data_IF_734282784961
#
_entry.id   IF_734282784961
#
_cell.length_a   1.000
_cell.length_b   1.000
_cell.length_c   1.000
_cell.angle_alpha   90.00
_cell.angle_beta   90.00
_cell.angle_gamma   90.00
#
_symmetry.space_group_name_H-M   'P 1'
#
loop_
_entity.id
_entity.type
_entity.pdbx_description
1 polymer ?
#
# COMPACT_ATOMS: atom_id res chain seq x y z
N UNK A 1 18.15 -7.43 7.75
CA UNK A 1 16.93 -7.57 6.98
C UNK A 1 16.89 -8.92 6.18
N UNK A 2 16.57 -9.29 5.62
CA UNK A 2 16.77 -10.95 5.11
C UNK A 2 15.67 -10.01 3.57
N UNK A 3 16.11 -9.82 2.63
CA UNK A 3 16.14 -9.57 1.33
C UNK A 3 15.35 -10.55 0.19
N UNK A 4 14.66 -11.10 0.21
CA UNK A 4 13.60 -12.36 -0.88
C UNK A 4 13.25 -11.40 -2.25
N UNK A 5 12.75 -12.54 -3.09
CA UNK A 5 12.13 -11.80 -4.62
C UNK A 5 10.80 -11.84 -3.89
N UNK A 6 9.86 -11.16 -4.15
CA UNK A 6 8.53 -10.61 -3.80
C UNK A 6 7.73 -11.68 -3.69
N UNK A 7 6.54 -12.33 -3.51
CA UNK A 7 6.29 -13.91 -3.28
C UNK A 7 4.46 -13.21 -3.58
N UNK A 8 3.91 -14.05 -4.29
CA UNK A 8 2.54 -14.19 -4.13
C UNK A 8 1.98 -14.96 -2.81
N UNK A 9 0.89 -13.89 -2.57
CA UNK A 9 0.50 -14.37 -1.33
C UNK A 9 -0.94 -14.30 -1.26
N UNK A 10 -1.91 -15.78 -0.38
CA UNK A 10 -2.90 -15.16 -0.76
C UNK A 10 -3.93 -15.39 0.56
N UNK A 11 -4.93 -14.68 0.81
CA UNK A 11 -5.84 -13.92 1.86
C UNK A 11 -7.05 -15.15 1.76
N UNK A 12 -8.31 -14.79 2.33
CA UNK A 12 -9.38 -15.23 2.17
C UNK A 12 -10.30 -14.60 0.94
N UNK A 13 -9.95 -13.55 0.78
CA UNK A 13 -10.82 -13.17 -0.49
C UNK A 13 -9.84 -12.93 -1.69
N UNK A 14 -8.23 -12.53 -1.07
CA UNK A 14 -7.32 -11.49 -2.32
C UNK A 14 -6.10 -12.54 -2.59
N UNK A 15 -5.92 -12.24 -3.76
CA UNK A 15 -4.14 -12.85 -4.09
C UNK A 15 -3.44 -11.15 -4.18
N UNK A 16 -2.32 -11.30 -3.41
CA UNK A 16 -1.52 -10.39 -3.58
C UNK A 16 -0.09 -10.42 -4.51
N UNK A 17 -0.12 -10.42 -5.56
CA UNK A 17 0.79 -10.90 -6.19
C UNK A 17 1.49 -9.47 -7.32
N UNK A 18 2.55 -10.03 -8.37
CA UNK A 18 3.25 -8.57 -9.15
C UNK A 18 2.30 -8.39 -10.04
N UNK A 19 2.55 -7.07 -9.94
CA UNK A 19 1.95 -6.37 -10.95
C UNK A 19 2.12 -7.00 -12.65
N UNK A 20 1.02 -6.59 -13.55
CA UNK A 20 1.22 -7.31 -15.27
C UNK A 20 0.65 -6.46 -16.14
N UNK A 21 1.15 -6.46 -16.89
CA UNK A 21 1.28 -5.58 -18.24
C UNK A 21 -0.80 -5.32 -18.41
N UNK A 22 -0.84 -6.38 -18.43
CA UNK A 22 -2.60 -6.65 -18.89
C UNK A 22 -3.22 -5.99 -16.94
N UNK A 23 -2.90 -5.64 -16.45
CA UNK A 23 -3.10 -4.93 -15.41
C UNK A 23 -3.71 -3.33 -15.71
N UNK A 24 -2.88 -3.20 -16.51
CA UNK A 24 -3.22 -1.72 -16.38
C UNK A 24 -4.47 -0.62 -17.41
N UNK A 25 -5.26 -1.55 -18.17
CA UNK A 25 -6.43 -1.14 -17.82
C UNK A 25 -7.48 -0.74 -16.61
N UNK A 26 -7.52 -2.21 -15.52
CA UNK A 26 -7.96 -2.05 -14.81
C UNK A 26 -7.26 -1.22 -13.77
N UNK A 27 -6.05 -0.75 -13.61
CA UNK A 27 -5.47 -0.02 -13.25
C UNK A 27 -5.83 1.44 -13.44
N UNK A 28 -5.78 2.00 -14.56
CA UNK A 28 -6.27 3.38 -15.06
C UNK A 28 -8.14 3.58 -14.46
N UNK A 29 -8.89 2.56 -14.76
CA UNK A 29 -10.43 2.79 -14.77
C UNK A 29 -10.30 2.83 -13.16
N UNK A 30 -10.36 2.08 -12.47
CA UNK A 30 -10.36 1.82 -11.17
C UNK A 30 -9.50 2.32 -9.74
N UNK A 31 -8.15 2.96 -10.55
CA UNK A 31 -7.64 3.51 -9.46
C UNK A 31 -6.82 4.68 -10.08
N UNK A 32 -5.98 4.66 -11.30
CA UNK A 32 -5.27 6.13 -11.17
C UNK A 32 -5.77 7.02 -11.62
N UNK A 33 -7.27 6.88 -12.86
CA UNK A 33 -7.81 8.00 -12.95
C UNK A 33 -9.21 8.87 -12.37
N UNK A 34 -9.38 7.96 -11.12
CA UNK A 34 -10.25 7.92 -9.89
C UNK A 34 -10.42 9.02 -9.04
N UNK A 35 -10.46 9.98 -9.10
CA UNK A 35 -10.26 11.37 -8.64
C UNK A 35 -10.64 11.01 -7.46
N UNK A 36 -11.58 10.31 -6.66
CA UNK A 36 -11.51 9.68 -5.09
C UNK A 36 -10.32 8.83 -4.66
N UNK A 37 -9.90 7.79 -5.56
CA UNK A 37 -9.12 7.41 -4.56
C UNK A 37 -7.65 8.00 -4.64
N UNK A 38 -7.45 8.58 -5.48
CA UNK A 38 -6.18 10.05 -5.57
C UNK A 38 -6.09 10.95 -5.24
N UNK A 39 -7.46 11.05 -4.57
CA UNK A 39 -7.25 12.54 -3.55
C UNK A 39 -6.29 13.00 -2.39
N UNK A 40 -6.01 11.66 -2.19
CA UNK A 40 -4.93 12.26 -0.98
C UNK A 40 -3.87 11.28 -1.43
N UNK A 41 -3.27 11.21 -2.50
CA UNK A 41 -1.82 10.97 -3.40
C UNK A 41 -1.01 11.89 -3.66
N UNK A 42 0.44 11.90 -3.48
CA UNK A 42 1.00 12.84 -3.75
C UNK A 42 0.93 13.41 -5.54
N UNK A 43 0.40 12.41 -6.53
CA UNK A 43 0.18 12.44 -7.82
C UNK A 43 -1.31 12.89 -7.89
N UNK A 44 -1.41 13.25 -9.25
CA UNK A 44 -2.61 13.87 -9.74
C UNK A 44 -3.31 12.77 -10.78
N UNK A 45 -4.65 11.99 -10.67
CA UNK A 45 -5.47 11.82 -11.59
C UNK A 45 -4.85 11.48 -12.58
N UNK A 46 -4.62 9.96 -13.48
CA UNK A 46 -4.18 10.20 -14.68
C UNK A 46 -4.91 10.66 -15.57
N UNK A 47 -4.94 11.09 -16.54
CA UNK A 47 -5.63 11.92 -17.57
C UNK A 47 -5.64 10.89 -18.87
N UNK A 48 -4.80 10.05 -18.78
CA UNK A 48 -4.29 9.25 -20.30
C UNK A 48 -4.00 7.37 -19.50
N UNK A 49 -4.29 6.72 -20.44
CA UNK A 49 -3.44 4.78 -19.79
C UNK A 49 -2.19 4.79 -19.79
N UNK A 50 -1.47 5.74 -20.78
CA UNK A 50 0.01 5.76 -21.22
C UNK A 50 0.75 6.05 -19.44
N UNK A 51 0.03 6.78 -18.56
CA UNK A 51 0.28 7.39 -17.57
C UNK A 51 0.51 6.08 -15.77
N UNK A 52 -0.74 5.26 -16.36
CA UNK A 52 -0.73 3.92 -15.93
C UNK A 52 -0.02 3.12 -16.25
N UNK A 53 0.05 2.59 -17.86
CA UNK A 53 1.47 1.84 -18.20
C UNK A 53 3.11 2.17 -17.52
N UNK A 54 2.73 3.78 -17.49
CA UNK A 54 4.18 3.80 -16.92
C UNK A 54 4.53 3.56 -15.66
N UNK A 55 3.63 3.78 -14.37
CA UNK A 55 3.68 2.91 -13.22
C UNK A 55 3.76 2.05 -13.17
N UNK A 56 2.81 0.96 -13.83
CA UNK A 56 3.54 -0.34 -14.03
C UNK A 56 4.47 -0.87 -14.48
N UNK A 57 5.08 -0.40 -15.80
CA UNK A 57 6.32 -0.63 -16.53
C UNK A 57 7.62 -0.21 -15.17
N UNK A 58 7.54 0.95 -14.45
CA UNK A 58 8.53 1.16 -13.13
C UNK A 58 8.08 0.31 -12.38
N UNK A 59 7.12 -0.63 -11.90
CA UNK A 59 7.57 -1.58 -11.13
C UNK A 59 7.68 -3.19 -11.27
N UNK A 60 7.23 -2.88 -13.13
CA UNK A 60 8.02 -4.29 -13.63
C UNK A 60 9.29 -4.36 -13.60
N UNK A 61 10.47 -3.12 -13.58
CA UNK A 61 11.70 -3.17 -13.97
C UNK A 61 12.02 -2.85 -12.31
N UNK A 62 11.76 -2.57 -11.56
CA UNK A 62 11.86 -2.72 -10.16
C UNK A 62 12.04 -4.47 -9.52
N UNK A 63 11.38 -5.14 -10.04
CA UNK A 63 10.70 -6.36 -9.52
C UNK A 63 12.05 -6.91 -10.10
N UNK A 64 12.51 -6.98 -11.55
CA UNK A 64 14.11 -7.02 -11.75
C UNK A 64 15.42 -7.06 -11.58
N UNK A 65 15.24 -5.82 -10.71
CA UNK A 65 16.33 -5.19 -9.56
C UNK A 65 16.15 -5.95 -8.14
N UNK A 66 15.51 -6.39 -7.76
CA UNK A 66 15.37 -6.69 -6.58
C UNK A 66 14.85 -5.59 -5.60
N UNK A 67 14.30 -6.31 -4.26
CA UNK A 67 13.88 -4.91 -3.23
C UNK A 67 13.00 -4.26 -3.78
N UNK A 68 12.10 -4.85 -4.03
CA UNK A 68 10.66 -4.09 -4.76
C UNK A 68 9.36 -4.64 -3.90
N UNK A 69 8.76 -4.63 -3.19
CA UNK A 69 7.47 -5.26 -2.20
C UNK A 69 6.31 -4.57 -3.27
N UNK A 70 6.17 -4.26 -3.88
CA UNK A 70 4.85 -3.74 -4.71
C UNK A 70 3.75 -4.45 -5.23
N UNK A 71 2.34 -5.15 -4.33
CA UNK A 71 1.64 -6.03 -4.96
C UNK A 71 0.56 -5.49 -5.99
N UNK A 72 -0.01 -6.20 -6.77
CA UNK A 72 -1.38 -5.88 -7.43
C UNK A 72 -2.14 -6.67 -6.28
N UNK A 73 -3.10 -6.21 -5.47
CA UNK A 73 -4.29 -6.79 -4.92
C UNK A 73 -5.41 -6.98 -5.85
N UNK A 74 -5.64 -8.49 -6.09
CA UNK A 74 -6.66 -8.86 -6.82
C UNK A 74 -7.57 -10.22 -6.30
N UNK A 75 -8.98 -10.01 -6.81
CA UNK A 75 -9.68 -11.00 -6.43
C UNK A 75 -9.65 -12.23 -6.15
N UNK A 76 -9.55 -13.37 -5.44
CA UNK A 76 -9.48 -14.54 -5.87
C UNK A 76 -10.38 -14.96 -6.91
N UNK A 77 -11.51 -14.52 -6.69
CA UNK A 77 -12.60 -15.54 -7.88
C UNK A 77 -12.26 -14.84 -9.06
N UNK A 78 -11.58 -13.73 -9.39
CA UNK A 78 -12.00 -13.81 -10.92
C UNK A 78 -10.33 -13.21 -11.36
N UNK A 79 -9.42 -13.01 -10.43
CA UNK A 79 -8.15 -12.22 -10.16
C UNK A 79 -7.89 -10.75 -11.24
N UNK A 80 -9.52 -9.82 -10.71
CA UNK A 80 -9.34 -8.85 -11.25
C UNK A 80 -8.61 -7.61 -10.14
N UNK A 81 -7.74 -6.61 -10.67
CA UNK A 81 -7.31 -5.68 -10.09
C UNK A 81 -8.20 -5.34 -9.47
N UNK A 82 -7.95 -4.90 -7.92
CA UNK A 82 -9.25 -3.99 -7.67
C UNK A 82 -7.58 -2.88 -6.25
N UNK A 83 -6.31 -2.94 -6.31
CA UNK A 83 -6.01 -2.11 -5.26
C UNK A 83 -4.40 -2.39 -5.54
N UNK A 84 -3.51 -1.62 -5.33
CA UNK A 84 -1.94 -1.90 -4.99
C UNK A 84 -1.70 -1.59 -3.62
N UNK A 85 -1.15 -2.62 -3.07
CA UNK A 85 -0.35 -2.01 -1.80
C UNK A 85 1.47 -2.11 -1.89
N UNK A 86 2.42 -1.40 -1.08
CA UNK A 86 3.76 -1.65 -1.29
C UNK A 86 4.44 -1.10 0.00
N UNK A 87 5.57 -2.15 0.79
CA UNK A 87 6.15 -2.09 1.55
C UNK A 87 7.20 -1.18 0.94
N UNK A 88 7.91 -0.04 1.26
CA UNK A 88 8.91 0.89 1.01
C UNK A 88 9.81 1.82 2.01
N UNK A 89 10.58 2.79 1.68
CA UNK A 89 11.35 3.38 2.68
C UNK A 89 12.12 2.23 3.80
N UNK A 90 12.63 1.32 3.59
CA UNK A 90 12.77 0.43 4.52
C UNK A 90 14.05 1.18 4.80
N UNK A 91 14.47 0.83 6.71
CA UNK A 91 15.83 1.45 7.28
C UNK A 91 16.27 -0.16 8.07
N UNK A 92 17.74 -0.25 7.13
CA UNK A 92 18.26 -1.83 7.85
C UNK A 92 18.83 -1.29 9.30
N UNK A 93 18.64 -0.19 9.73
CA UNK A 93 19.65 0.13 10.88
C UNK A 93 18.76 -0.50 11.82
N UNK A 94 17.61 0.30 12.30
CA UNK A 94 16.65 -0.04 13.27
C UNK A 94 15.44 -1.05 12.50
N UNK A 95 15.61 -1.66 11.40
CA UNK A 95 14.46 -3.40 10.64
C UNK A 95 13.24 -2.12 10.19
N UNK A 96 13.12 -0.81 10.37
CA UNK A 96 11.97 -0.51 9.65
C UNK A 96 11.54 -0.89 8.21
N UNK A 97 10.31 -0.45 8.18
CA UNK A 97 10.13 0.37 6.70
C UNK A 97 8.60 1.04 7.21
N UNK A 98 8.41 1.53 5.88
CA UNK A 98 6.32 2.00 5.55
C UNK A 98 6.25 1.59 4.43
N UNK A 99 4.40 1.79 4.56
CA UNK A 99 3.74 1.40 3.20
C UNK A 99 2.71 2.48 2.35
N UNK A 100 3.03 1.80 1.45
CA UNK A 100 1.45 2.94 1.11
C UNK A 100 0.54 1.94 0.04
N UNK A 101 -0.44 2.43 0.17
CA UNK A 101 -2.00 1.51 -0.72
C UNK A 101 -2.47 2.09 -1.46
N UNK A 102 -3.65 1.86 -2.40
CA UNK A 102 -4.86 2.54 -2.74
C UNK A 102 -5.63 1.32 -3.60
N UNK A 103 -7.07 1.79 -3.09
CA UNK A 103 -8.40 0.37 -3.10
C UNK A 103 -9.13 0.62 -3.89
N UNK A 104 -9.96 0.47 -4.90
CA UNK A 104 -10.73 1.19 -6.33
C UNK A 104 -11.74 1.02 -4.86
N UNK A 105 -12.59 2.35 -5.22
CA UNK A 105 -13.62 2.56 -4.40
C UNK A 105 -14.75 1.70 -4.37
N UNK A 106 -15.02 1.13 -5.16
CA UNK A 106 -16.02 -0.13 -4.86
C UNK A 106 -15.82 -1.22 -3.91
N UNK A 107 -14.55 -0.98 -3.44
CA UNK A 107 -14.22 -2.11 -2.68
C UNK A 107 -13.95 -1.36 -1.53
N UNK A 108 -14.37 -0.30 -1.13
CA UNK A 108 -14.06 0.59 0.27
C UNK A 108 -15.27 -0.14 1.26
N UNK A 109 -14.80 0.32 2.28
CA UNK A 109 -15.96 -0.29 3.71
C UNK A 109 -15.91 -1.99 3.55
N UNK A 110 -15.58 -2.40 2.73
CA UNK A 110 -15.93 -4.25 2.78
C UNK A 110 -14.58 -4.95 3.54
N UNK A 111 -13.35 -4.59 4.50
CA UNK A 111 -12.24 -4.71 5.52
C UNK A 111 -11.28 -5.51 4.21
N UNK A 112 -10.93 -5.14 2.79
CA UNK A 112 -10.11 -5.72 2.09
C UNK A 112 -8.53 -5.08 2.60
N UNK A 113 -8.85 -3.45 2.66
CA UNK A 113 -7.34 -2.85 3.25
C UNK A 113 -7.02 -3.16 4.34
N UNK A 114 -7.83 -3.97 5.32
CA UNK A 114 -7.21 -4.28 6.75
C UNK A 114 -6.69 -5.43 6.47
N UNK A 115 -7.24 -6.91 5.43
CA UNK A 115 -6.96 -8.01 4.99
C UNK A 115 -5.33 -7.87 4.14
N UNK A 116 -5.20 -6.66 3.57
CA UNK A 116 -4.13 -6.79 2.39
C UNK A 116 -2.98 -6.49 3.76
N UNK A 117 -3.22 -5.50 5.03
CA UNK A 117 -2.15 -4.75 5.52
C UNK A 117 -1.60 -6.12 6.54
N UNK A 118 -2.66 -7.00 7.20
CA UNK A 118 -2.44 -8.17 7.93
C UNK A 118 -1.32 -9.04 7.23
N UNK A 119 -1.77 -9.77 5.76
CA UNK A 119 -1.07 -10.46 4.99
C UNK A 119 0.28 -9.69 4.47
N UNK A 120 0.45 -8.23 4.15
CA UNK A 120 1.44 -7.77 4.22
C UNK A 120 2.85 -7.63 5.37
N UNK A 121 2.00 -7.18 6.07
CA UNK A 121 2.96 -7.01 7.93
C UNK A 121 3.59 -8.61 8.28
N UNK A 122 2.92 -9.29 7.82
CA UNK A 122 2.89 -11.16 8.38
C UNK A 122 4.33 -11.30 7.47
N UNK A 123 4.28 -10.56 6.50
CA UNK A 123 5.34 -10.98 5.46
C UNK A 123 6.91 -10.31 5.98
N UNK A 124 6.64 -9.07 6.49
CA UNK A 124 7.34 -7.98 6.31
C UNK A 124 8.19 -8.25 7.90
N UNK A 125 7.15 -8.92 8.79
CA UNK A 125 7.82 -9.45 10.08
C UNK A 125 8.44 -10.84 10.21
N UNK A 126 7.49 -11.79 9.64
CA UNK A 126 8.34 -13.32 9.38
C UNK A 126 9.20 -13.85 8.51
N UNK A 127 9.02 -12.87 7.42
CA UNK A 127 10.19 -13.49 6.23
C UNK A 127 11.26 -12.16 6.01
N UNK A 128 10.77 -10.87 6.25
CA UNK A 128 11.74 -9.92 5.62
C UNK A 128 12.70 -9.44 7.20
N UNK A 129 11.95 -9.90 8.33
CA UNK A 129 12.21 -9.73 9.93
C UNK A 129 12.51 -8.31 10.30
N UNK A 130 11.50 -7.74 10.08
CA UNK A 130 11.27 -6.30 10.09
C UNK A 130 10.61 -6.37 11.51
N UNK A 131 11.67 -5.29 12.50
CA UNK A 131 11.15 -5.05 13.83
C UNK A 131 9.97 -4.04 14.16
N UNK A 132 10.16 -3.00 12.96
CA UNK A 132 8.45 -2.19 13.02
C UNK A 132 8.19 -1.69 11.91
N UNK A 133 6.51 -1.23 11.37
CA UNK A 133 6.30 -0.69 10.49
C UNK A 133 5.58 0.36 10.95
N UNK A 134 5.83 1.96 10.06
CA UNK A 134 5.22 2.94 10.16
C UNK A 134 4.64 2.87 8.75
N UNK A 135 3.56 3.96 9.12
CA UNK A 135 2.57 4.33 8.20
C UNK A 135 2.14 5.91 8.54
N UNK A 136 2.01 7.01 7.56
CA UNK A 136 1.04 8.43 7.90
C UNK A 136 -0.40 8.27 6.74
N UNK A 137 -1.08 9.18 7.19
CA UNK A 137 -1.95 9.41 6.39
C UNK A 137 -2.24 10.88 6.41
N UNK A 138 -2.70 11.77 5.45
CA UNK A 138 -3.52 13.45 5.69
C UNK A 138 -4.58 13.02 6.54
N UNK A 139 -4.31 13.96 7.53
CA UNK A 139 -5.28 14.12 8.76
C UNK A 139 -7.12 13.98 7.76
N UNK A 140 -7.03 14.62 6.54
CA UNK A 140 -8.29 15.08 6.24
C UNK A 140 -8.69 13.59 5.31
N UNK A 141 -8.08 12.37 5.57
CA UNK A 141 -8.29 10.91 5.38
C UNK A 141 -8.43 10.15 6.18
N UNK A 142 -9.44 10.27 6.88
CA UNK A 142 -9.73 9.66 8.32
C UNK A 142 -9.95 7.84 8.12
N UNK A 143 -10.37 7.85 6.74
CA UNK A 143 -10.61 6.30 6.15
C UNK A 143 -9.71 5.32 6.54
N UNK A 144 -7.95 5.94 5.83
CA UNK A 144 -6.40 5.51 6.24
C UNK A 144 -6.59 4.87 7.42
N UNK A 145 -6.51 6.20 8.12
CA UNK A 145 -5.89 5.80 10.17
C UNK A 145 -7.21 4.61 10.54
N UNK A 146 -8.79 4.58 10.19
CA UNK A 146 -9.60 3.40 10.71
C UNK A 146 -9.15 1.90 10.05
N UNK A 147 -8.24 2.10 8.91
CA UNK A 147 -7.66 0.45 8.48
C UNK A 147 -6.47 -0.06 9.15
N UNK A 148 -5.55 1.18 9.47
CA UNK A 148 -4.54 0.81 10.02
C UNK A 148 -4.81 0.48 11.39
N UNK A 149 -5.91 1.44 12.34
CA UNK A 149 -6.23 0.57 13.46
C UNK A 149 -6.82 -0.75 13.35
N UNK A 150 -7.58 -0.83 12.51
CA UNK A 150 -8.09 -2.23 12.41
C UNK A 150 -7.17 -3.32 11.88
N UNK A 151 -6.09 -2.80 11.17
CA UNK A 151 -4.39 -3.83 11.35
C UNK A 151 -3.94 -4.10 12.41
N UNK A 152 -4.21 -2.84 13.58
CA UNK A 152 -3.13 -3.32 14.75
C UNK A 152 -2.17 -1.92 14.51
N UNK A 153 -2.22 -1.28 14.18
CA UNK A 153 -1.52 -0.29 14.16
C UNK A 153 -1.75 0.73 15.31
N UNK A 154 -0.96 1.59 15.86
CA UNK A 154 -1.27 2.18 17.09
C UNK A 154 -0.97 4.10 16.30
N UNK A 155 -1.71 4.65 16.58
CA UNK A 155 -1.40 6.56 16.53
C UNK A 155 -0.23 6.73 17.22
N UNK A 156 0.34 7.36 16.57
CA UNK A 156 2.02 8.05 17.94
C UNK A 156 2.00 9.55 17.22
N UNK A 157 1.41 10.06 16.94
CA UNK A 157 1.49 11.25 16.79
C UNK A 157 0.87 12.26 15.44
N UNK A 158 0.63 13.59 15.50
CA UNK A 158 0.81 14.32 14.00
C UNK A 158 1.51 14.98 13.82
N UNK A 159 2.38 15.12 12.51
CA UNK A 159 3.15 15.48 12.07
C UNK A 159 3.04 16.82 11.14
N UNK A 160 2.88 18.20 11.46
CA UNK A 160 2.73 19.21 10.48
C UNK A 160 3.41 19.41 9.41
N UNK A 161 2.46 19.90 8.68
CA UNK A 161 2.86 20.35 7.28
C UNK A 161 3.70 19.35 6.54
N UNK A 162 3.68 17.90 6.93
CA UNK A 162 4.08 16.78 6.12
C UNK A 162 4.02 16.81 4.66
N UNK A 163 3.12 17.00 4.15
CA UNK A 163 2.63 16.91 2.50
C UNK A 163 2.70 17.93 1.94
N UNK A 164 3.26 18.24 1.19
CA UNK A 164 2.62 19.56 0.14
C UNK A 164 1.58 18.35 -1.36
N UNK A 165 0.47 19.53 -1.49
CA UNK A 165 0.16 18.85 -2.60
C UNK A 165 -0.60 20.32 -3.43
N UNK A 166 -0.39 20.59 -4.61
CA UNK A 166 -0.60 22.03 -5.40
C UNK A 166 -0.57 23.38 -4.31
N UNK A 167 0.75 23.12 -4.29
CA UNK A 167 0.89 24.69 -2.92
C UNK A 167 0.52 24.34 -1.64
N UNK A 168 -0.23 23.46 -1.33
CA UNK A 168 -1.28 23.57 -0.13
C UNK A 168 -0.45 22.31 0.71
N UNK A 169 0.20 22.73 2.00
CA UNK A 169 0.69 21.91 2.95
C UNK A 169 -0.57 21.12 3.77
N UNK A 170 -0.47 19.51 3.98
CA UNK A 170 -1.03 19.33 4.80
C UNK A 170 0.07 18.30 5.80
N UNK A 171 -1.13 18.33 7.24
CA UNK A 171 -0.44 17.56 8.11
C UNK A 171 -1.00 15.83 8.34
N UNK A 172 -0.54 15.10 8.73
CA UNK A 172 -0.23 13.68 8.55
C UNK A 172 -0.09 13.12 10.10
N UNK A 173 -0.94 12.40 10.51
CA UNK A 173 -1.58 11.37 11.19
C UNK A 173 -0.64 10.08 11.20
N UNK A 174 0.72 10.13 12.09
CA UNK A 174 1.51 9.03 11.53
C UNK A 174 0.98 7.73 12.76
N UNK A 175 1.26 6.65 12.22
CA UNK A 175 0.40 5.38 12.61
C UNK A 175 1.74 4.33 12.76
N UNK A 176 2.28 3.28 14.11
CA UNK A 176 3.53 2.29 14.17
C UNK A 176 2.44 0.51 14.40
N UNK A 177 3.46 0.01 14.04
CA UNK A 177 2.77 -1.35 14.80
C UNK A 177 4.60 -1.84 15.12
N UNK A 178 4.75 -2.72 16.22
CA UNK A 178 5.94 -3.52 16.28
C UNK A 178 5.63 -4.80 15.97
N UNK A 179 6.87 -6.02 15.78
CA UNK A 179 6.53 -7.26 15.53
C UNK A 179 5.90 -7.94 16.70
N UNK A 180 6.53 -7.16 17.84
CA UNK A 180 5.89 -7.49 19.25
C UNK A 180 4.39 -7.31 19.37
N UNK A 181 3.89 -6.61 18.87
CA UNK A 181 2.03 -5.87 19.14
C UNK A 181 1.42 -6.33 18.06
N UNK A 182 2.17 -7.47 16.60
CA UNK A 182 1.58 -7.85 15.81
C UNK A 182 1.00 -9.21 16.04
N UNK A 183 -0.26 -9.38 16.26
CA UNK A 183 -1.53 -10.60 16.57
C UNK A 183 -1.97 -10.86 15.11
N UNK A 184 -1.93 -12.05 14.87
CA UNK A 184 -2.49 -12.36 13.24
C UNK A 184 -4.01 -13.24 14.13
N UNK A 185 -4.81 -12.61 14.74
CA UNK A 185 -6.09 -12.76 15.07
C UNK A 185 -7.19 -12.78 13.88
#
# INVERSE_FOLDING_TARGET
>A
MNYVDIPTMETRRLILRKLRRSDTEHYFQRLGSDEAVTRYMLFDPHRDISQSETSIEKALNRYAQGKCYRWAVALKEDDSLIGVFELLRFHDVDGSCSFAYMLSRDHWNRGYGTEVMKAAFRFAFDVLGLQKIEADHMVDNPASGAVMRKAGMRYVGTIHQKYEKHGVFHDACRYEIRKEDFHDR
#
